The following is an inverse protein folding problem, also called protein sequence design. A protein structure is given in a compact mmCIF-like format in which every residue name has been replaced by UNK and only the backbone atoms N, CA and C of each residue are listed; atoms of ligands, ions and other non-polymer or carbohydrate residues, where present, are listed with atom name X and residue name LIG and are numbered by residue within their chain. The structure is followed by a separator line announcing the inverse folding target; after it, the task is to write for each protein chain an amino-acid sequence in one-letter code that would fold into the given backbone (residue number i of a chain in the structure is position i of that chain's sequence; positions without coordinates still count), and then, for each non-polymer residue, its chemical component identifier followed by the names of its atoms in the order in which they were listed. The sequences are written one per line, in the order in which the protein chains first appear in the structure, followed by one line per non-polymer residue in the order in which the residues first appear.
data_IF_936770989258
#
_entry.id   IF_936770989258
#
_cell.length_a   1.000
_cell.length_b   1.000
_cell.length_c   1.000
_cell.angle_alpha   90.00
_cell.angle_beta   90.00
_cell.angle_gamma   90.00
#
_symmetry.space_group_name_H-M   'P 1'
#
loop_
_entity.id
_entity.type
_entity.pdbx_description
1 polymer ?
#
# COMPACT_ATOMS: atom_id res chain seq x y z
N UNK A 1 -2.19 6.83 -5.26
CA UNK A 1 -1.62 6.39 -6.88
C UNK A 1 -0.05 6.82 -6.72
N UNK A 2 0.52 8.13 -6.37
CA UNK A 2 1.81 8.43 -6.27
C UNK A 2 2.75 8.00 -5.55
N UNK A 3 2.24 7.37 -4.06
CA UNK A 3 2.86 6.23 -3.44
C UNK A 3 3.40 5.10 -3.69
N UNK A 4 2.33 3.95 -5.23
CA UNK A 4 2.53 2.75 -5.83
C UNK A 4 2.93 3.12 -6.90
N UNK A 5 3.58 4.38 -7.56
CA UNK A 5 4.21 4.92 -8.92
C UNK A 5 5.68 4.02 -8.89
N UNK A 6 6.17 3.66 -7.95
CA UNK A 6 7.13 2.67 -7.68
C UNK A 6 7.34 1.12 -7.78
N UNK A 7 5.76 0.67 -7.79
CA UNK A 7 5.46 -0.77 -8.49
C UNK A 7 5.28 -0.68 -9.94
N UNK A 8 4.58 0.38 -10.19
CA UNK A 8 4.30 0.48 -11.88
C UNK A 8 5.51 0.76 -12.49
N UNK A 9 6.58 1.48 -11.84
CA UNK A 9 8.05 1.65 -12.79
C UNK A 9 9.26 0.62 -12.20
N UNK A 10 9.27 -0.53 -11.39
CA UNK A 10 10.15 -1.36 -11.53
C UNK A 10 9.69 -2.90 -12.14
N UNK A 11 7.85 -2.73 -11.51
CA UNK A 11 7.47 -4.26 -11.87
C UNK A 11 6.58 -3.72 -13.35
N UNK A 12 6.66 -4.44 -14.59
CA UNK A 12 5.53 -3.95 -15.44
C UNK A 12 4.29 -4.34 -15.43
N UNK A 13 3.76 -5.15 -14.25
CA UNK A 13 2.63 -5.69 -14.30
C UNK A 13 1.54 -5.20 -14.75
N UNK A 14 1.35 -3.45 -14.48
CA UNK A 14 0.47 -2.18 -14.44
C UNK A 14 0.24 -1.94 -15.80
N UNK A 15 -0.62 -2.27 -16.39
CA UNK A 15 -1.16 -1.29 -17.81
C UNK A 15 -0.57 -0.16 -17.85
N UNK A 16 0.02 0.63 -18.66
CA UNK A 16 0.34 1.86 -18.77
C UNK A 16 -0.76 2.99 -17.88
N UNK A 17 -0.87 3.39 -17.51
CA UNK A 17 -1.79 4.71 -16.85
C UNK A 17 -1.24 5.60 -16.71
N UNK A 18 -1.96 6.69 -17.89
CA UNK A 18 -1.44 7.81 -18.23
C UNK A 18 -1.89 8.78 -17.56
N UNK A 19 -1.24 9.06 -16.16
CA UNK A 19 -1.93 9.41 -15.15
C UNK A 19 -0.33 10.70 -14.80
N UNK A 20 0.20 10.74 -15.06
CA UNK A 20 1.55 11.50 -14.97
C UNK A 20 1.32 13.15 -15.32
N UNK A 21 0.58 13.47 -16.05
CA UNK A 21 -0.15 14.73 -16.30
C UNK A 21 -1.04 14.79 -15.10
N UNK A 22 -1.73 13.71 -14.67
CA UNK A 22 -2.74 14.44 -13.52
C UNK A 22 -2.06 14.41 -12.30
N UNK A 23 -0.71 14.41 -12.04
CA UNK A 23 0.23 14.39 -11.37
C UNK A 23 1.29 16.25 -11.28
N UNK A 24 1.26 16.80 -12.06
CA UNK A 24 1.59 17.70 -12.30
C UNK A 24 1.12 18.65 -12.29
N UNK A 25 1.79 19.47 -11.08
CA UNK A 25 0.72 20.83 -11.05
C UNK A 25 0.21 21.70 -12.20
N UNK A 26 -1.43 21.94 -12.18
CA UNK A 26 -1.76 22.44 -13.40
C UNK A 26 -1.41 23.62 -14.34
N UNK A 27 -0.63 24.51 -12.81
CA UNK A 27 0.20 25.43 -13.39
C UNK A 27 1.41 25.74 -14.15
N UNK A 28 2.41 24.24 -14.33
CA UNK A 28 3.18 23.76 -14.65
C UNK A 28 2.97 23.34 -15.98
N UNK A 29 2.66 23.85 -17.03
CA UNK A 29 2.34 22.97 -18.27
C UNK A 29 3.74 21.83 -18.84
N UNK A 30 4.91 22.23 -18.20
CA UNK A 30 5.88 21.64 -18.86
C UNK A 30 6.93 21.29 -17.88
N UNK A 31 7.08 19.62 -16.93
CA UNK A 31 7.30 19.43 -15.62
C UNK A 31 7.63 18.00 -15.69
N UNK A 32 8.40 18.20 -14.00
CA UNK A 32 8.87 16.75 -14.15
C UNK A 32 8.31 15.66 -12.85
N UNK A 33 7.47 14.77 -12.65
CA UNK A 33 7.22 14.74 -11.51
C UNK A 33 8.92 13.72 -10.67
N UNK A 34 8.54 13.93 -9.23
CA UNK A 34 9.80 13.76 -8.90
C UNK A 34 9.34 12.85 -7.43
N UNK A 35 10.06 11.67 -7.40
CA UNK A 35 9.58 10.41 -6.78
C UNK A 35 11.08 10.01 -5.58
N UNK A 36 11.03 9.85 -4.48
CA UNK A 36 12.09 9.77 -3.71
C UNK A 36 11.46 8.88 -2.43
N UNK A 37 12.00 7.41 -2.85
CA UNK A 37 11.47 6.30 -1.79
C UNK A 37 12.90 5.78 -0.62
N UNK A 38 12.32 5.95 0.42
CA UNK A 38 13.62 5.59 1.25
C UNK A 38 12.91 4.46 2.45
N UNK A 39 13.90 3.41 1.68
CA UNK A 39 13.87 2.00 2.32
C UNK A 39 14.38 1.72 3.45
N UNK A 40 13.93 0.87 4.24
CA UNK A 40 15.02 0.34 5.94
C UNK A 40 14.83 -0.96 5.88
N UNK A 41 15.92 -1.59 5.59
CA UNK A 41 16.58 -3.07 5.50
C UNK A 41 17.51 -3.26 6.65
N UNK A 42 17.62 -4.36 7.18
CA UNK A 42 18.13 -5.15 8.19
C UNK A 42 19.85 -4.63 7.86
N UNK A 43 20.44 -4.16 6.83
CA UNK A 43 21.78 -3.85 5.96
C UNK A 43 21.79 -3.04 5.76
N UNK A 44 21.19 -1.98 6.01
CA UNK A 44 21.06 -0.32 5.81
C UNK A 44 20.13 0.48 5.61
N UNK A 45 20.16 1.30 5.15
CA UNK A 45 18.91 2.18 4.18
C UNK A 45 19.69 2.37 2.63
N UNK A 46 18.37 2.34 2.15
CA UNK A 46 18.07 2.42 0.47
C UNK A 46 17.56 3.53 0.19
N UNK A 47 17.82 4.58 -0.25
CA UNK A 47 17.21 5.77 -1.24
C UNK A 47 17.46 5.56 -2.71
N UNK A 48 16.16 4.80 -3.02
CA UNK A 48 15.84 5.44 -4.45
C UNK A 48 15.06 6.14 -4.71
N UNK A 49 14.94 7.52 -6.10
CA UNK A 49 14.78 8.65 -6.26
C UNK A 49 14.69 8.32 -8.00
N UNK A 50 13.34 8.79 -8.81
CA UNK A 50 13.71 9.21 -10.01
C UNK A 50 12.44 10.14 -10.52
N UNK A 51 12.84 10.30 -11.59
CA UNK A 51 11.97 11.31 -12.10
C UNK A 51 11.13 11.14 -13.39
N UNK A 52 9.94 11.30 -13.85
CA UNK A 52 9.38 11.29 -14.91
C UNK A 52 8.52 12.91 -15.32
N UNK A 53 8.59 12.86 -17.04
CA UNK A 53 7.97 13.83 -17.77
C UNK A 53 6.58 13.59 -17.87
N UNK A 54 5.77 14.55 -18.12
CA UNK A 54 4.06 14.44 -18.60
C UNK A 54 3.53 12.88 -19.41
N UNK A 55 4.57 12.37 -19.62
CA UNK A 55 4.27 11.32 -21.34
C UNK A 55 4.85 10.09 -20.29
N UNK A 56 4.87 10.38 -18.88
CA UNK A 56 5.85 9.09 -18.14
C UNK A 56 7.21 8.46 -18.64
N UNK A 57 8.06 9.69 -19.48
CA UNK A 57 9.10 8.83 -19.63
C UNK A 57 9.97 9.39 -18.65
N UNK A 58 11.03 8.50 -18.56
CA UNK A 58 12.16 8.27 -17.50
C UNK A 58 12.95 9.52 -17.59
N UNK A 59 13.17 10.44 -16.80
CA UNK A 59 13.92 11.57 -16.98
C UNK A 59 15.61 11.57 -16.33
N UNK A 60 15.16 11.33 -15.20
CA UNK A 60 16.36 10.73 -13.89
C UNK A 60 16.00 9.84 -13.32
N UNK A 61 17.28 8.75 -12.44
CA UNK A 61 16.85 7.75 -11.60
C UNK A 61 18.47 7.61 -11.37
N UNK A 62 18.10 7.49 -9.49
CA UNK A 62 19.46 7.13 -8.65
C UNK A 62 19.19 6.31 -7.52
N UNK A 63 20.04 5.67 -7.08
CA UNK A 63 20.34 4.71 -6.05
C UNK A 63 21.32 5.06 -5.37
N UNK A 64 20.69 5.47 -3.77
CA UNK A 64 21.93 5.51 -2.66
C UNK A 64 21.37 4.26 -1.51
N UNK A 65 22.84 3.66 -0.79
CA UNK A 65 23.23 2.71 0.27
C UNK A 65 23.90 3.32 1.34
N UNK A 66 23.32 3.40 2.26
CA UNK A 66 23.95 3.80 3.66
C UNK A 66 24.86 5.58 2.97
N UNK A 67 24.09 6.49 2.47
CA UNK A 67 24.68 7.46 1.94
C UNK A 67 25.52 7.39 0.97
N UNK A 68 26.01 6.15 -0.02
CA UNK A 68 26.73 5.95 -0.61
C UNK A 68 26.16 5.81 -2.26
N UNK A 69 26.78 6.63 -2.74
CA UNK A 69 26.45 6.75 -4.40
C UNK A 69 26.34 5.37 -4.93
N UNK A 70 25.63 4.32 -5.46
CA UNK A 70 25.34 2.91 -5.96
C UNK A 70 25.24 3.09 -7.84
N UNK A 71 24.22 4.24 -7.95
CA UNK A 71 24.15 5.28 -9.54
C UNK A 71 23.41 6.29 -9.61
N UNK A 72 23.89 6.74 -10.29
CA UNK A 72 23.20 8.22 -10.81
C UNK A 72 23.00 8.34 -12.15
N UNK A 73 21.91 8.73 -12.60
CA UNK A 73 21.58 8.80 -14.27
C UNK A 73 20.68 10.34 -13.88
N UNK A 74 21.07 11.59 -14.88
CA UNK A 74 20.43 12.06 -15.02
C UNK A 74 21.47 13.34 -16.44
N UNK A 75 20.43 14.13 -17.02
CA UNK A 75 20.84 14.81 -18.07
C UNK A 75 21.41 14.35 -19.05
N UNK A 76 21.36 12.92 -19.58
CA UNK A 76 21.92 11.95 -20.63
C UNK A 76 23.88 11.69 -20.22
N UNK A 77 23.63 11.76 -18.46
CA UNK A 77 24.84 11.44 -18.20
C UNK A 77 24.31 10.55 -17.43
N UNK A 78 25.34 9.37 -17.27
CA UNK A 78 25.24 8.07 -16.24
C UNK A 78 26.68 8.34 -15.49
N UNK A 79 26.77 7.40 -14.15
CA UNK A 79 27.38 7.10 -12.68
C UNK A 79 27.20 6.24 -12.41
N UNK A 80 28.38 4.67 -12.11
CA UNK A 80 27.88 3.76 -11.59
C UNK A 80 29.39 3.43 -10.79
N UNK A 81 29.08 2.74 -9.65
CA UNK A 81 30.06 2.18 -8.89
C UNK A 81 30.84 0.79 -9.45
N UNK A 82 31.36 1.35 -10.26
CA UNK A 82 32.51 -0.01 -10.79
C UNK A 82 32.53 -1.19 -10.18
N UNK A 83 33.01 -0.58 -9.03
CA UNK A 83 33.80 -2.12 -7.91
C UNK A 83 32.17 -3.16 -7.32
N UNK A 84 31.42 -2.22 -7.17
CA UNK A 84 30.14 -3.48 -7.50
C UNK A 84 29.53 -4.00 -8.12
N UNK A 85 29.22 -2.93 -10.07
CA UNK A 85 28.87 -3.33 -10.64
C UNK A 85 29.79 -3.33 -12.10
N UNK A 86 30.73 -3.90 -12.44
CA UNK A 86 31.35 -3.95 -13.50
C UNK A 86 30.85 -3.52 -14.70
N UNK A 87 31.19 -2.66 -15.25
CA UNK A 87 30.38 -2.18 -16.46
C UNK A 87 31.42 -1.81 -17.75
N UNK A 88 31.15 -2.38 -19.20
CA UNK A 88 31.87 -1.43 -20.02
C UNK A 88 31.22 -0.35 -20.66
N UNK A 89 31.91 0.68 -20.73
CA UNK A 89 31.83 1.80 -21.17
C UNK A 89 31.00 2.64 -22.17
N UNK A 90 30.52 1.33 -23.56
CA UNK A 90 29.90 0.94 -24.52
C UNK A 90 28.17 0.50 -23.61
N UNK A 91 28.66 0.18 -22.56
CA UNK A 91 27.05 -0.29 -21.68
C UNK A 91 26.26 1.14 -21.29
N UNK A 92 26.78 1.85 -20.43
CA UNK A 92 27.57 2.51 -19.55
C UNK A 92 26.78 4.23 -20.36
N UNK A 93 27.22 4.19 -21.47
CA UNK A 93 27.40 5.26 -22.46
C UNK A 93 25.69 5.10 -23.01
N UNK A 94 24.64 3.59 -23.58
CA UNK A 94 23.61 3.55 -24.06
C UNK A 94 22.85 4.00 -22.53
N UNK A 95 23.09 3.25 -21.73
CA UNK A 95 22.12 3.43 -20.31
C UNK A 95 22.12 4.86 -20.08
N UNK A 96 23.04 5.87 -20.26
CA UNK A 96 23.51 7.15 -20.41
C UNK A 96 21.77 7.81 -20.84
N UNK A 97 21.79 7.59 -21.98
CA UNK A 97 20.96 7.66 -23.22
C UNK A 97 19.67 8.54 -23.26
N UNK A 98 18.95 9.53 -23.25
CA UNK A 98 17.70 9.80 -22.71
C UNK A 98 16.65 8.99 -23.46
N UNK A 99 17.44 8.09 -24.47
CA UNK A 99 16.61 7.10 -25.44
C UNK A 99 15.88 5.50 -24.79
N UNK A 100 16.54 5.31 -23.87
CA UNK A 100 15.94 4.48 -22.91
C UNK A 100 15.26 4.39 -21.75
N UNK A 101 14.01 4.45 -21.46
CA UNK A 101 12.77 4.15 -20.67
C UNK A 101 13.21 3.01 -19.35
N UNK A 102 14.07 2.22 -19.54
CA UNK A 102 14.57 0.99 -18.72
C UNK A 102 15.35 1.61 -17.52
N UNK A 103 14.80 1.31 -15.83
CA UNK A 103 15.01 1.76 -14.77
C UNK A 103 16.45 0.99 -14.65
N UNK A 104 17.43 1.54 -14.47
CA UNK A 104 18.89 1.22 -13.65
C UNK A 104 18.52 -0.33 -12.90
N UNK A 105 17.96 0.02 -11.55
CA UNK A 105 17.38 -1.03 -10.78
C UNK A 105 16.95 -2.34 -11.71
N UNK A 106 16.08 -2.38 -12.78
CA UNK A 106 15.93 -3.61 -13.60
C UNK A 106 17.11 -4.01 -14.18
N UNK A 107 17.82 -3.03 -14.82
CA UNK A 107 18.76 -3.42 -15.84
C UNK A 107 19.74 -4.06 -14.37
N UNK A 108 20.25 -4.05 -13.73
CA UNK A 108 20.91 -4.19 -12.51
C UNK A 108 20.80 -5.86 -12.00
N UNK A 109 19.47 -5.30 -11.80
CA UNK A 109 18.36 -7.09 -11.28
C UNK A 109 18.54 -8.42 -12.52
N UNK A 110 18.38 -7.83 -13.65
CA UNK A 110 18.61 -8.68 -15.04
C UNK A 110 20.25 -9.45 -15.36
N UNK A 111 20.80 -8.15 -15.16
CA UNK A 111 22.62 -8.37 -16.00
C UNK A 111 23.63 -8.90 -14.56
N UNK A 112 22.88 -9.26 -13.12
CA UNK A 112 24.16 -9.60 -12.00
C UNK A 112 23.51 -10.59 -11.75
N UNK A 113 24.09 -11.58 -11.28
CA UNK A 113 24.10 -12.45 -10.63
C UNK A 113 23.70 -11.91 -8.81
N UNK A 114 22.98 -11.29 -8.46
CA UNK A 114 22.73 -11.53 -7.04
C UNK A 114 22.52 -11.81 -6.30
N UNK A 115 23.03 -12.08 -4.62
CA UNK A 115 22.67 -13.12 -3.74
C UNK A 115 21.18 -12.49 -3.35
N UNK A 116 20.49 -13.36 -2.44
CA UNK A 116 18.85 -13.16 -1.89
C UNK A 116 18.82 -12.08 -1.05
N UNK A 117 20.30 -12.08 -0.27
CA UNK A 117 20.45 -10.71 0.73
C UNK A 117 20.77 -9.44 0.01
N UNK A 118 21.09 -9.36 -1.26
CA UNK A 118 21.30 -8.28 -2.02
C UNK A 118 20.09 -7.30 -1.60
N UNK A 119 20.43 -5.66 -1.30
CA UNK A 119 19.42 -4.84 -1.12
C UNK A 119 18.74 -4.42 -2.09
N UNK A 120 18.77 -4.61 -3.75
CA UNK A 120 18.26 -4.52 -5.17
C UNK A 120 17.29 -5.70 -4.70
N UNK A 121 17.62 -7.41 -4.47
CA UNK A 121 16.49 -8.32 -4.34
C UNK A 121 15.97 -7.73 -3.38
N UNK A 122 16.02 -7.40 -2.08
CA UNK A 122 15.29 -6.94 -0.85
C UNK A 122 14.74 -5.77 -1.73
N UNK A 123 14.80 -4.59 -2.18
CA UNK A 123 13.85 -3.95 -2.82
C UNK A 123 12.65 -3.95 -3.55
N UNK A 124 13.23 -5.27 -4.85
CA UNK A 124 12.50 -5.55 -5.81
C UNK A 124 11.17 -6.55 -4.96
N UNK A 125 11.51 -7.20 -3.72
CA UNK A 125 10.58 -8.17 -3.30
C UNK A 125 9.63 -7.42 -2.57
N UNK A 126 10.14 -6.11 -1.87
CA UNK A 126 9.42 -5.49 -1.13
C UNK A 126 8.40 -4.80 -1.94
N UNK A 127 9.11 -3.75 -2.98
CA UNK A 127 8.10 -3.36 -3.96
C UNK A 127 6.66 -4.50 -4.86
N UNK A 128 7.12 -5.64 -5.21
CA UNK A 128 6.66 -6.57 -5.80
C UNK A 128 5.33 -7.09 -5.01
N UNK A 129 5.60 -6.55 -3.56
CA UNK A 129 4.52 -7.35 -3.17
C UNK A 129 3.93 -6.23 -1.47
N UNK A 130 3.87 -4.67 -2.13
CA UNK A 130 2.80 -3.82 -1.93
C UNK A 130 1.74 -3.96 -2.20
N UNK A 131 0.56 -3.64 -1.58
CA UNK A 131 -0.71 -3.69 -1.66
C UNK A 131 -1.47 -2.31 -1.66
N UNK A 132 -1.97 -2.32 -2.45
CA UNK A 132 -3.18 -0.71 -2.17
C UNK A 132 -4.34 -1.03 -2.14
N UNK A 133 -4.94 -0.76 -1.42
CA UNK A 133 -6.65 -0.96 -1.67
C UNK A 133 -7.75 0.01 -1.56
N UNK A 134 -7.68 0.16 -2.57
CA UNK A 134 -8.92 1.40 -2.78
C UNK A 134 -10.54 0.78 -2.84
N UNK A 135 -11.13 1.78 -1.52
CA UNK A 135 -12.65 1.01 -1.35
C UNK A 135 -13.51 1.69 -1.80
N UNK A 136 -13.49 3.08 -2.16
CA UNK A 136 -14.90 3.69 -2.44
C UNK A 136 -14.82 3.59 -3.61
N UNK A 137 -13.64 3.64 -4.55
CA UNK A 137 -14.02 3.68 -6.23
C UNK A 137 -15.02 2.63 -6.76
N UNK A 138 -14.30 1.24 -6.11
CA UNK A 138 -13.97 -0.21 -7.34
C UNK A 138 -14.61 -1.35 -6.57
N UNK A 139 -14.25 -0.95 -5.10
CA UNK A 139 -13.75 -1.73 -3.99
C UNK A 139 -12.20 -2.64 -4.89
N UNK A 140 -11.37 -2.49 -5.57
CA UNK A 140 -10.19 -3.19 -6.29
C UNK A 140 -8.88 -3.03 -5.12
N UNK A 141 -8.35 -4.30 -5.27
CA UNK A 141 -7.14 -3.61 -5.14
C UNK A 141 -5.65 -3.50 -6.26
N UNK A 142 -4.80 -3.12 -5.84
CA UNK A 142 -3.69 -2.67 -6.67
C UNK A 142 -2.49 -3.48 -6.62
N UNK A 143 -1.97 -4.29 -6.52
CA UNK A 143 -0.31 -4.44 -6.33
C UNK A 143 -0.02 -6.29 -5.95
N UNK A 144 0.19 -6.53 -4.85
CA UNK A 144 -0.15 -8.35 -4.97
C UNK A 144 -0.97 -9.26 -5.53
N UNK A 145 -0.75 -9.82 -6.17
CA UNK A 145 -1.37 -10.66 -7.64
C UNK A 145 -2.00 -12.07 -6.85
N UNK A 146 -3.05 -12.32 -7.10
CA UNK A 146 -4.44 -12.92 -6.64
C UNK A 146 -4.71 -13.78 -7.59
N UNK A 147 -4.67 -15.36 -8.03
CA UNK A 147 -5.43 -15.66 -8.95
C UNK A 147 -7.40 -16.05 -8.46
N UNK A 148 -7.68 -15.53 -7.00
CA UNK A 148 -8.74 -15.50 -6.76
C UNK A 148 -9.77 -14.19 -7.34
N UNK A 149 -11.15 -15.07 -8.13
CA UNK A 149 -11.65 -14.71 -8.67
C UNK A 149 -13.03 -14.31 -7.41
N UNK A 150 -13.35 -15.34 -6.86
CA UNK A 150 -14.48 -15.68 -6.06
C UNK A 150 -13.98 -15.61 -4.45
N UNK A 151 -14.50 -14.74 -3.71
CA UNK A 151 -14.41 -14.72 -2.30
C UNK A 151 -14.65 -15.95 -1.56
N UNK A 152 -16.39 -16.15 -2.00
CA UNK A 152 -16.68 -17.47 -1.39
C UNK A 152 -16.08 -19.22 -1.61
N UNK A 153 -16.04 -18.80 -2.74
CA UNK A 153 -14.98 -19.89 -3.54
C UNK A 153 -13.73 -20.13 -2.19
N UNK A 154 -12.71 -19.23 -2.43
CA UNK A 154 -12.09 -18.74 -1.59
C UNK A 154 -11.92 -19.57 -0.12
N UNK A 155 -12.97 -18.77 0.69
CA UNK A 155 -13.65 -19.43 2.16
C UNK A 155 -13.67 -20.73 2.23
N UNK A 156 -14.80 -20.97 1.39
CA UNK A 156 -14.96 -22.14 0.98
C UNK A 156 -13.63 -23.62 0.75
N UNK A 157 -13.66 -23.68 -0.37
CA UNK A 157 -12.16 -24.44 -0.51
C UNK A 157 -10.87 -24.63 0.33
N UNK A 158 -10.65 -23.24 0.85
CA UNK A 158 -9.89 -23.19 2.65
C UNK A 158 -10.40 -23.70 3.32
N UNK A 159 -11.57 -24.36 3.96
CA UNK A 159 -12.14 -24.54 4.77
C UNK A 159 -12.43 -23.75 6.23
N UNK A 160 -12.25 -22.35 5.30
CA UNK A 160 -12.10 -20.84 6.48
C UNK A 160 -13.72 -20.59 6.70
N UNK A 161 -14.83 -21.22 6.53
CA UNK A 161 -16.71 -20.27 6.75
C UNK A 161 -16.40 -20.33 8.39
N UNK A 162 -16.28 -21.63 9.28
CA UNK A 162 -16.29 -21.22 10.85
C UNK A 162 -15.53 -20.06 11.03
N UNK A 163 -14.46 -20.01 10.58
CA UNK A 163 -13.54 -18.63 10.93
C UNK A 163 -14.30 -17.12 10.55
N UNK A 164 -14.66 -17.52 9.40
CA UNK A 164 -14.89 -16.23 8.78
C UNK A 164 -16.66 -15.75 9.91
N UNK A 165 -17.35 -16.55 9.99
CA UNK A 165 -18.39 -16.48 10.64
C UNK A 165 -18.16 -15.57 12.02
N UNK A 166 -17.10 -16.47 12.93
CA UNK A 166 -16.31 -15.83 13.88
C UNK A 166 -15.75 -14.18 13.89
N UNK A 167 -15.01 -14.05 12.55
CA UNK A 167 -14.47 -12.75 12.62
C UNK A 167 -15.92 -12.11 12.14
N UNK A 168 -16.90 -11.97 11.13
CA UNK A 168 -17.95 -11.40 11.61
C UNK A 168 -18.64 -10.84 12.90
N UNK A 169 -18.79 -12.03 13.64
CA UNK A 169 -19.29 -11.79 14.86
C UNK A 169 -18.15 -10.93 15.55
N UNK A 170 -17.00 -11.28 15.82
CA UNK A 170 -15.71 -10.08 16.64
C UNK A 170 -16.12 -8.94 16.31
N UNK A 171 -16.44 -8.51 14.59
CA UNK A 171 -15.84 -6.91 14.59
C UNK A 171 -17.43 -6.39 14.43
N UNK A 172 -18.37 -7.18 14.01
CA UNK A 172 -19.74 -5.98 14.03
C UNK A 172 -21.17 -6.78 14.40
N UNK A 173 -20.10 -7.78 15.58
CA UNK A 173 -21.47 -8.44 16.19
C UNK A 173 -22.91 -8.89 15.63
N UNK A 174 -22.55 -9.07 14.24
CA UNK A 174 -23.31 -10.24 13.71
C UNK A 174 -22.93 -11.41 13.76
N UNK A 175 -24.27 -12.19 13.83
CA UNK A 175 -24.36 -13.39 14.11
C UNK A 175 -24.82 -13.95 12.70
N UNK A 176 -24.12 -14.61 11.84
CA UNK A 176 -24.71 -15.02 10.31
C UNK A 176 -24.80 -16.52 10.75
N UNK A 177 -25.64 -17.60 10.22
CA UNK A 177 -25.89 -18.54 10.38
C UNK A 177 -25.24 -19.25 8.90
N UNK A 178 -23.78 -19.04 8.47
CA UNK A 178 -23.47 -19.79 7.43
C UNK A 178 -23.17 -21.14 7.00
N UNK A 179 -23.72 -21.80 5.83
CA UNK A 179 -23.71 -23.11 5.65
C UNK A 179 -23.01 -22.97 3.72
N UNK A 180 -22.88 -24.44 3.84
CA UNK A 180 -21.90 -25.03 2.84
C UNK A 180 -22.45 -26.22 2.57
N UNK A 181 -23.26 -26.98 1.08
CA UNK A 181 -23.36 -28.24 0.87
C UNK A 181 -22.08 -29.16 0.98
N UNK A 182 -21.20 -28.81 -0.12
CA UNK A 182 -20.14 -28.69 -0.20
C UNK A 182 -18.70 -28.58 -0.66
N UNK A 183 -17.51 -28.71 -0.53
CA UNK A 183 -16.51 -28.20 -0.94
C UNK A 183 -16.12 -27.30 -1.96
N UNK A 184 -17.03 -27.87 -2.81
CA UNK A 184 -17.01 -27.48 -3.93
C UNK A 184 -18.08 -26.42 -4.63
N UNK A 185 -18.41 -25.69 -3.80
CA UNK A 185 -19.77 -24.83 -3.60
C UNK A 185 -19.00 -23.65 -4.06
N UNK A 186 -19.59 -22.94 -4.84
CA UNK A 186 -19.41 -21.42 -5.53
C UNK A 186 -19.77 -20.11 -4.79
N UNK A 187 -20.87 -20.72 -3.66
CA UNK A 187 -21.14 -19.72 -2.92
C UNK A 187 -21.34 -19.66 -1.32
N UNK A 188 -21.50 -19.17 -0.50
CA UNK A 188 -22.03 -18.80 0.46
C UNK A 188 -23.32 -19.01 0.56
N UNK A 189 -23.93 -19.91 1.52
CA UNK A 189 -25.50 -19.91 1.85
C UNK A 189 -25.75 -19.05 3.18
N UNK A 190 -26.82 -17.95 4.08
CA UNK A 190 -26.93 -17.89 5.29
C UNK A 190 -28.37 -18.28 5.58
N UNK A 191 -28.32 -19.42 6.31
CA UNK A 191 -29.68 -20.16 7.08
C UNK A 191 -30.70 -19.19 7.90
N UNK A 192 -31.80 -18.51 7.39
CA UNK A 192 -32.40 -17.64 8.11
C UNK A 192 -33.69 -18.34 8.18
N UNK A 193 -34.68 -18.73 9.22
CA UNK A 193 -35.39 -19.74 9.93
C UNK A 193 -35.82 -20.87 9.19
N UNK A 194 -34.31 -21.85 8.67
CA UNK A 194 -34.58 -23.04 7.93
C UNK A 194 -34.65 -22.65 6.80
N UNK A 195 -34.54 -21.21 6.31
CA UNK A 195 -34.58 -20.72 4.59
C UNK A 195 -32.99 -20.75 4.39
N UNK A 196 -32.37 -21.08 3.37
CA UNK A 196 -30.76 -20.69 2.66
C UNK A 196 -31.46 -20.20 2.05
N UNK A 197 -30.06 -18.96 2.15
CA UNK A 197 -30.40 -17.51 0.84
C UNK A 197 -28.87 -17.16 0.97
N UNK A 198 -28.66 -16.92 -0.37
CA UNK A 198 -27.29 -16.49 -0.89
C UNK A 198 -26.56 -15.29 0.47
N UNK A 199 -25.28 -15.81 1.10
CA UNK A 199 -24.93 -14.55 1.40
C UNK A 199 -24.87 -13.39 1.22
N UNK A 200 -24.45 -13.32 -0.09
CA UNK A 200 -23.85 -11.71 -0.91
C UNK A 200 -25.63 -11.11 -1.13
N UNK A 201 -26.71 -11.57 -0.88
CA UNK A 201 -28.16 -11.05 -0.90
C UNK A 201 -28.29 -10.95 0.22
N UNK A 202 -28.09 -10.93 1.39
CA UNK A 202 -28.18 -11.00 3.01
C UNK A 202 -27.56 -9.98 3.86
N UNK A 203 -26.02 -10.06 3.28
CA UNK A 203 -24.97 -9.53 3.68
C UNK A 203 -25.30 -7.28 2.86
N UNK A 204 -25.18 -6.57 4.13
CA UNK A 204 -24.91 -5.40 3.89
C UNK A 204 -23.62 -4.96 3.13
N UNK A 205 -23.81 -3.81 2.45
CA UNK A 205 -22.48 -3.32 1.93
C UNK A 205 -21.22 -3.35 2.87
N UNK A 206 -21.46 -2.96 4.07
CA UNK A 206 -20.21 -3.28 5.00
C UNK A 206 -20.16 -4.60 5.53
N UNK A 207 -20.99 -5.30 5.73
CA UNK A 207 -20.68 -6.63 5.39
C UNK A 207 -19.81 -7.48 4.41
N UNK A 208 -20.74 -7.35 3.00
CA UNK A 208 -19.53 -7.63 2.11
C UNK A 208 -17.83 -6.56 2.04
N UNK A 209 -17.68 -5.43 2.06
CA UNK A 209 -16.37 -4.68 2.74
C UNK A 209 -15.63 -6.07 3.40
N UNK A 210 -16.46 -6.21 4.87
CA UNK A 210 -15.61 -6.92 5.63
C UNK A 210 -15.22 -8.62 4.97
N UNK A 211 -16.05 -8.80 4.58
CA UNK A 211 -15.66 -10.00 3.33
C UNK A 211 -14.29 -10.05 2.47
N UNK A 212 -14.54 -9.09 2.18
CA UNK A 212 -13.48 -8.54 0.95
C UNK A 212 -11.78 -8.02 2.21
N UNK A 213 -12.24 -7.71 3.39
CA UNK A 213 -10.77 -7.15 4.14
C UNK A 213 -10.31 -8.49 4.70
N UNK A 214 -11.03 -9.49 4.89
CA UNK A 214 -11.32 -10.75 5.72
C UNK A 214 -10.46 -11.62 4.73
N UNK A 215 -10.57 -11.76 3.43
CA UNK A 215 -10.21 -12.49 2.51
C UNK A 215 -8.13 -12.07 2.18
N UNK A 216 -8.47 -10.45 2.29
CA UNK A 216 -6.75 -9.85 2.01
C UNK A 216 -6.20 -9.99 3.65
N UNK A 217 -6.24 -9.92 4.58
CA UNK A 217 -6.03 -10.19 5.52
C UNK A 217 -5.46 -11.75 5.82
N UNK A 218 -5.99 -12.66 5.41
CA UNK A 218 -5.62 -13.65 4.91
C UNK A 218 -4.39 -13.95 4.48
N UNK A 219 -4.03 -12.53 3.85
CA UNK A 219 -2.73 -12.72 2.46
C UNK A 219 -2.02 -11.92 2.76
N UNK A 220 -2.25 -10.84 3.50
CA UNK A 220 -1.32 -9.68 4.35
C UNK A 220 -0.18 -9.93 4.70
N UNK A 221 -0.11 -11.31 5.30
CA UNK A 221 1.37 -11.47 5.88
C UNK A 221 2.43 -11.72 4.82
N UNK A 222 2.09 -12.08 3.28
CA UNK A 222 2.90 -12.10 1.93
C UNK A 222 3.07 -10.79 1.89
N UNK A 223 2.04 -9.30 2.49
CA UNK A 223 2.50 -7.88 1.80
C UNK A 223 3.90 -7.37 2.70
N UNK A 224 4.22 -6.62 1.94
CA UNK A 224 5.85 -5.83 2.83
C UNK A 224 4.79 -4.70 2.94
N UNK A 225 3.92 -4.17 2.35
CA UNK A 225 3.33 -2.44 2.79
C UNK A 225 2.05 -2.39 1.94
N UNK A 226 0.90 -2.11 2.88
CA UNK A 226 -0.68 -2.17 2.60
C UNK A 226 -0.79 -0.87 3.10
N UNK A 227 -1.70 -0.10 2.28
CA UNK A 227 -2.39 0.98 1.96
C UNK A 227 -3.88 1.04 1.71
N UNK A 228 -4.43 1.54 2.58
CA UNK A 228 -5.84 1.14 2.70
C UNK A 228 -7.00 2.55 2.53
N UNK A 229 -7.20 2.81 1.10
CA UNK A 229 -7.90 4.42 0.92
C UNK A 229 -9.45 4.39 1.76
N UNK A 230 -9.37 5.48 2.51
CA UNK A 230 -10.77 5.93 3.06
C UNK A 230 -11.49 4.39 3.62
N UNK A 231 -10.72 3.73 4.18
CA UNK A 231 -11.21 2.16 4.66
C UNK A 231 -12.44 2.14 5.22
N UNK A 232 -13.17 3.14 6.12
CA UNK A 232 -14.17 3.08 6.73
C UNK A 232 -15.49 3.85 6.24
N UNK A 233 -15.54 3.77 5.09
CA UNK A 233 -16.30 4.41 4.18
C UNK A 233 -17.58 3.51 4.12
N UNK A 234 -17.44 2.37 4.68
CA UNK A 234 -18.72 1.84 4.92
C UNK A 234 -19.14 1.40 5.80
N UNK A 235 -18.20 1.76 7.06
CA UNK A 235 -17.99 1.04 8.45
C UNK A 235 -18.81 2.68 9.41
N UNK A 236 -19.54 1.87 10.06
CA UNK A 236 -19.77 2.91 11.54
C UNK A 236 -18.88 3.13 12.37
N UNK A 237 -18.84 4.19 12.88
CA UNK A 237 -17.67 4.47 14.32
C UNK A 237 -17.14 3.03 14.81
N UNK A 238 -18.05 2.77 15.44
CA UNK A 238 -17.36 1.43 16.32
C UNK A 238 -16.54 0.08 15.32
N UNK A 239 -17.06 0.14 14.09
CA UNK A 239 -17.18 -1.30 13.49
C UNK A 239 -15.19 -0.50 12.82
N UNK A 240 -15.31 0.82 12.24
CA UNK A 240 -14.07 1.33 11.90
C UNK A 240 -12.75 1.00 13.13
N UNK A 241 -13.34 1.32 14.26
CA UNK A 241 -12.55 1.30 15.41
C UNK A 241 -11.62 -0.10 15.41
N UNK A 242 -12.45 -0.85 15.67
CA UNK A 242 -12.48 -2.50 15.99
C UNK A 242 -11.51 -3.51 14.53
N UNK A 243 -12.06 -2.58 13.64
CA UNK A 243 -11.47 -2.98 12.24
C UNK A 243 -9.84 -2.39 12.20
N UNK A 244 -9.59 -1.29 12.33
CA UNK A 244 -8.35 -0.55 12.88
C UNK A 244 -7.54 -1.28 14.13
N UNK A 245 -8.06 -1.56 15.16
CA UNK A 245 -7.49 -2.11 15.95
C UNK A 245 -6.87 -3.39 15.56
N UNK A 246 -7.74 -4.33 15.03
CA UNK A 246 -7.55 -5.77 13.93
C UNK A 246 -6.34 -5.79 13.08
N UNK A 247 -6.23 -4.43 12.53
CA UNK A 247 -5.42 -4.35 11.00
C UNK A 247 -3.70 -3.93 11.72
N UNK A 248 -3.70 -3.25 12.81
CA UNK A 248 -2.73 -2.52 13.55
C UNK A 248 -1.75 -3.25 14.38
N UNK A 249 -2.79 -4.60 14.64
CA UNK A 249 -1.91 -5.76 15.74
C UNK A 249 -1.38 -6.48 14.44
N UNK A 250 -1.27 -6.21 13.22
CA UNK A 250 -1.04 -7.39 12.11
C UNK A 250 0.36 -7.32 11.67
N UNK A 251 1.39 -8.28 11.53
CA UNK A 251 2.51 -8.52 11.41
C UNK A 251 2.82 -7.85 9.43
N UNK A 252 2.56 -6.32 9.70
CA UNK A 252 2.66 -5.67 8.12
C UNK A 252 2.98 -4.46 8.44
N UNK A 253 3.35 -3.37 7.25
CA UNK A 253 3.43 -2.53 7.78
C UNK A 253 2.22 -1.91 7.19
N UNK A 254 1.09 -1.26 7.61
CA UNK A 254 -0.23 -0.94 6.96
C UNK A 254 -0.24 0.54 7.38
N UNK A 255 -0.59 1.39 6.25
CA UNK A 255 -1.35 3.05 6.27
C UNK A 255 -2.86 2.91 6.54
N UNK A 256 -3.81 3.54 6.98
CA UNK A 256 -5.17 3.42 6.22
C UNK A 256 -5.43 5.23 6.21
N UNK A 257 -6.31 5.63 5.40
CA UNK A 257 -6.37 7.06 5.21
C UNK A 257 -7.87 7.04 5.79
N UNK A 258 -8.77 8.03 6.57
CA UNK A 258 -10.12 8.35 7.03
C UNK A 258 -10.18 9.53 7.27
N UNK A 259 -11.88 9.97 7.02
CA UNK A 259 -12.42 11.42 7.42
C UNK A 259 -12.76 11.23 8.78
N UNK A 260 -12.20 9.97 9.08
CA UNK A 260 -13.07 10.06 11.01
C UNK A 260 -12.61 9.72 11.76
N UNK A 261 -12.45 11.52 12.65
CA UNK A 261 -12.22 11.82 13.74
C UNK A 261 -12.02 10.83 15.36
N UNK A 262 -12.91 10.02 15.11
CA UNK A 262 -13.41 9.21 16.01
C UNK A 262 -11.89 7.81 16.67
N UNK A 263 -11.26 8.11 14.92
CA UNK A 263 -10.36 7.23 15.02
C UNK A 263 -9.20 7.78 15.66
N UNK A 264 -8.80 8.68 15.74
CA UNK A 264 -7.75 9.56 16.44
C UNK A 264 -7.43 9.87 18.04
N UNK A 265 -7.09 8.58 18.63
CA UNK A 265 -7.10 8.03 19.69
C UNK A 265 -5.70 7.16 20.54
N UNK A 266 -5.26 7.33 21.35
CA UNK A 266 -3.87 6.79 21.96
C UNK A 266 -4.46 5.65 21.92
N UNK A 267 -6.00 4.68 22.05
CA UNK A 267 -6.29 3.67 22.06
C UNK A 267 -5.34 2.29 21.03
N UNK A 268 -5.42 3.34 19.84
CA UNK A 268 -5.17 2.64 18.41
C UNK A 268 -3.73 3.17 18.03
N UNK A 269 -3.16 4.13 18.07
CA UNK A 269 -2.09 4.58 17.61
C UNK A 269 -1.64 5.89 18.45
N UNK A 270 -0.46 5.86 18.27
CA UNK A 270 0.41 6.99 19.51
C UNK A 270 0.38 8.19 18.51
N UNK A 271 0.40 9.62 18.99
CA UNK A 271 0.50 10.63 17.96
C UNK A 271 1.57 10.86 16.69
N UNK A 272 2.47 10.30 16.86
CA UNK A 272 3.51 9.96 15.76
C UNK A 272 3.44 9.26 14.84
N UNK A 273 2.15 8.09 14.87
CA UNK A 273 1.51 7.31 14.29
C UNK A 273 0.28 7.77 13.56
N UNK A 274 0.14 9.46 14.07
CA UNK A 274 -1.29 9.53 13.09
C UNK A 274 -0.90 11.05 12.50
N UNK A 275 -0.92 10.59 10.80
CA UNK A 275 -0.74 12.15 10.27
C UNK A 275 -2.20 12.79 9.89
N UNK A 276 -1.68 14.21 9.79
CA UNK A 276 -2.88 15.14 8.75
C UNK A 276 -2.30 15.11 7.58
N UNK A 277 -3.14 14.92 6.59
CA UNK A 277 -3.11 15.22 5.37
C UNK A 277 -3.75 16.92 5.07
N UNK A 278 -2.92 17.81 4.64
CA UNK A 278 -3.36 19.15 4.17
C UNK A 278 -2.85 19.93 3.18
N UNK A 279 -3.64 20.22 2.62
CA UNK A 279 -3.37 20.46 1.08
C UNK A 279 -2.29 19.28 0.14
N UNK A 280 -1.14 20.12 -0.07
CA UNK A 280 -0.24 19.05 -0.39
C UNK A 280 0.99 19.01 1.12
N UNK A 281 0.51 18.79 1.76
CA UNK A 281 1.39 18.78 3.58
C UNK A 281 0.97 17.22 4.30
N UNK A 282 1.81 16.45 4.36
CA UNK A 282 1.40 15.04 5.27
C UNK A 282 2.75 15.18 6.61
N UNK A 283 2.16 15.45 7.89
CA UNK A 283 2.75 15.63 8.64
C UNK A 283 2.38 14.95 10.18
N UNK A 284 3.02 14.32 10.90
CA UNK A 284 2.95 13.57 11.95
C UNK A 284 2.13 14.63 12.89
N UNK A 285 0.69 14.05 13.82
CA UNK A 285 0.38 15.03 14.70
C UNK A 285 1.53 15.74 15.73
N UNK A 286 2.61 15.15 16.50
CA UNK A 286 3.28 15.40 17.01
C UNK A 286 4.09 16.27 16.64
N UNK A 287 4.30 16.61 15.34
CA UNK A 287 4.61 17.97 14.64
C UNK A 287 3.73 19.19 14.29
N UNK A 288 2.95 19.01 14.30
CA UNK A 288 1.19 19.91 14.11
C UNK A 288 1.06 20.59 15.05
N UNK A 289 1.98 20.46 16.39
CA UNK A 289 1.79 21.31 17.87
C UNK A 289 2.64 21.59 18.48
N UNK A 290 2.98 22.42 19.72
CA UNK A 290 3.70 23.11 20.39
C UNK A 290 4.15 22.26 21.51
N UNK A 291 2.65 20.90 21.35
CA UNK A 291 2.05 21.11 22.94
C UNK A 291 2.20 19.29 23.36
N UNK A 292 2.98 19.50 24.07
CA UNK A 292 3.61 17.79 24.72
C UNK A 292 2.43 16.99 24.52
N UNK A 293 2.27 15.76 23.79
CA UNK A 293 1.08 15.10 24.06
C UNK A 293 1.09 13.98 24.70
N UNK A 294 0.43 13.59 25.87
CA UNK A 294 0.30 12.54 26.49
C UNK A 294 -0.85 11.79 26.33
N UNK A 295 -0.43 10.57 26.70
CA UNK A 295 -1.20 9.31 26.57
C UNK A 295 -2.72 9.71 26.79
N UNK A 296 -3.10 9.84 28.51
CA UNK A 296 -4.58 11.34 28.65
C UNK A 296 -5.08 11.88 28.01
N UNK A 297 -4.54 12.87 27.16
CA UNK A 297 -4.96 13.25 26.25
C UNK A 297 -6.09 13.08 24.86
N UNK A 298 -7.03 13.56 25.03
CA UNK A 298 -8.55 13.40 24.27
C UNK A 298 -7.97 13.56 22.87
N UNK A 299 -7.06 12.66 21.89
CA UNK A 299 -6.53 13.49 20.85
C UNK A 299 -7.63 13.99 19.76
N UNK A 300 -8.52 13.13 19.60
CA UNK A 300 -9.81 13.69 19.09
C UNK A 300 -10.02 15.30 19.33
N UNK A 301 -10.86 15.30 20.53
CA UNK A 301 -11.57 16.69 21.28
C UNK A 301 -10.12 17.74 20.91
N UNK A 302 -8.54 17.49 20.92
CA UNK A 302 -7.69 18.71 21.10
C UNK A 302 -7.70 18.91 18.65
N UNK A 303 -7.78 17.87 18.09
CA UNK A 303 -7.87 18.16 16.98
C UNK A 303 -9.30 18.67 16.41
N UNK A 304 -10.06 18.92 16.98
CA UNK A 304 -11.15 19.87 17.19
C UNK A 304 -11.35 21.10 17.37
N UNK A 305 -10.23 21.46 18.58
CA UNK A 305 -10.39 22.64 18.92
C UNK A 305 -9.17 23.32 18.41
N UNK A 306 -8.94 22.80 16.84
CA UNK A 306 -7.55 23.33 16.38
C UNK A 306 -6.54 23.33 16.85
N UNK A 307 -5.77 22.60 17.64
CA UNK A 307 -4.58 22.60 18.32
C UNK A 307 -3.83 22.01 17.33
N UNK A 308 -3.70 21.33 16.81
CA UNK A 308 -2.89 21.34 15.68
C UNK A 308 -3.02 22.09 14.47
N UNK A 309 -1.40 22.66 13.82
CA UNK A 309 -1.20 23.24 12.83
C UNK A 309 -0.42 22.44 11.85
N UNK A 310 -1.13 22.43 10.54
CA UNK A 310 -0.46 22.17 9.35
C UNK A 310 0.13 23.13 8.02
#
# INVERSE_FOLDING_TARGET
MALFDIENHLSPKWKKIDYYVNFIYAGKKEGVVEFEYTFRFENGIVVYAYSKNTGGILVSDSLRVDDNWVFERKNGSFCIDKQQFPMEETIENNLGSNANNVSIVNFLLTSYPLSKEHYLIKLSKFVNSMLWFRNLDIREFIGLETSVTNLDEFIIANGLLKEFSNFLQSVSGQNFQLTVHSSTDKQILCDIDGSEIPFNLVASTGTRSLQLLYFWMKRMSEASFVFIDEFDAFYHFRLAFEVCKMLFNMDCQIFTSSHNTYLMTNDLLRPDCNFILNENKIKPLCDCTDKELRFGHNIEKLFRGNTFKV
#
